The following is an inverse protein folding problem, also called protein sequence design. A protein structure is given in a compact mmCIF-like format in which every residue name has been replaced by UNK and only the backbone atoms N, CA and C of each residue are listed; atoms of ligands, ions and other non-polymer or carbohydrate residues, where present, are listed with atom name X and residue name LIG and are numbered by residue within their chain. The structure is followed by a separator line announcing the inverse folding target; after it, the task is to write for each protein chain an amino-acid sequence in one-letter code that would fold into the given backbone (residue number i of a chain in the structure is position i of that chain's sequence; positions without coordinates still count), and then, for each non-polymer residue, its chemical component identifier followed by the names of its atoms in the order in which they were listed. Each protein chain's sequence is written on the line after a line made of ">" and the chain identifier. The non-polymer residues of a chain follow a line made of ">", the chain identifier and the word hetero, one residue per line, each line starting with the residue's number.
data_IF_578550531828
#
_entry.id   IF_578550531828
#
_cell.length_a   1.000
_cell.length_b   1.000
_cell.length_c   1.000
_cell.angle_alpha   90.00
_cell.angle_beta   90.00
_cell.angle_gamma   90.00
#
_symmetry.space_group_name_H-M   'P 1'
#
loop_
_entity.id
_entity.type
_entity.pdbx_description
1 polymer ?
#
# COMPACT_ATOMS: atom_id res chain seq x y z
N UNK A 1 0.91 24.00 -8.23
CA UNK A 1 1.61 23.34 -9.63
C UNK A 1 2.29 21.97 -9.42
N UNK A 2 1.51 21.25 -10.57
CA UNK A 2 1.84 19.53 -10.08
C UNK A 2 2.58 19.17 -10.43
N UNK A 3 3.51 19.88 -11.45
CA UNK A 3 4.90 19.50 -12.21
C UNK A 3 5.95 19.92 -12.03
N UNK A 4 6.50 19.57 -10.42
CA UNK A 4 8.25 19.71 -10.42
C UNK A 4 8.88 18.96 -11.11
N UNK A 5 10.03 19.58 -11.17
CA UNK A 5 11.38 18.03 -12.86
C UNK A 5 11.15 16.69 -11.69
N UNK A 6 11.06 16.80 -10.92
CA UNK A 6 11.28 15.76 -9.87
C UNK A 6 9.49 14.67 -9.39
N UNK A 7 8.95 15.18 -10.04
CA UNK A 7 6.96 14.39 -9.46
C UNK A 7 6.67 13.42 -9.94
N UNK A 8 7.44 12.89 -11.03
CA UNK A 8 7.92 11.49 -11.81
C UNK A 8 9.22 10.47 -10.88
N UNK A 9 9.51 10.85 -10.00
CA UNK A 9 10.61 10.24 -9.97
C UNK A 9 10.96 9.38 -8.31
N UNK A 10 11.49 8.63 -7.60
CA UNK A 10 11.31 8.50 -6.65
C UNK A 10 11.77 9.57 -5.62
N UNK A 11 12.76 10.38 -6.02
CA UNK A 11 13.34 11.49 -5.29
C UNK A 11 12.33 12.24 -4.93
N UNK A 12 11.69 12.65 -5.75
CA UNK A 12 10.18 13.70 -5.54
C UNK A 12 9.44 13.15 -4.59
N UNK A 13 9.13 11.60 -4.59
CA UNK A 13 8.00 11.29 -3.55
C UNK A 13 8.82 11.52 -2.17
N UNK A 14 10.25 10.63 -2.12
CA UNK A 14 10.88 10.68 -0.77
C UNK A 14 11.22 11.50 0.09
N UNK A 15 11.33 12.88 -0.61
CA UNK A 15 12.23 14.10 -0.06
C UNK A 15 11.55 15.56 -0.48
N UNK A 16 10.80 15.35 -1.63
CA UNK A 16 10.45 16.67 -2.05
C UNK A 16 8.50 16.50 -1.61
N UNK A 17 7.96 16.10 -0.99
CA UNK A 17 6.64 15.58 -0.49
C UNK A 17 5.73 16.28 -1.77
N UNK A 18 6.04 16.01 -2.99
CA UNK A 18 5.48 16.70 -4.34
C UNK A 18 5.26 15.07 -5.59
N UNK A 19 5.42 13.76 -5.18
CA UNK A 19 4.94 12.90 -5.39
C UNK A 19 3.79 12.91 -6.42
N UNK A 20 3.53 11.80 -7.77
CA UNK A 20 2.66 11.61 -8.24
C UNK A 20 2.67 9.83 -7.75
N UNK A 21 1.93 8.82 -8.63
CA UNK A 21 1.18 7.73 -7.97
C UNK A 21 3.33 7.17 -9.38
N UNK A 22 3.24 7.46 -9.73
CA UNK A 22 4.35 6.59 -10.62
C UNK A 22 5.92 7.19 -9.05
N UNK A 23 5.74 8.45 -8.90
CA UNK A 23 6.57 8.22 -8.24
C UNK A 23 6.91 7.07 -6.48
N UNK A 24 5.76 7.02 -6.08
CA UNK A 24 5.30 6.15 -4.94
C UNK A 24 5.62 4.68 -5.49
N UNK A 25 5.18 4.35 -7.04
CA UNK A 25 5.60 2.87 -7.54
C UNK A 25 6.94 2.64 -7.69
N UNK A 26 7.97 3.79 -7.83
CA UNK A 26 8.88 3.81 -8.29
C UNK A 26 9.78 3.60 -7.24
N UNK A 27 9.70 4.27 -6.40
CA UNK A 27 10.22 4.42 -5.19
C UNK A 27 9.83 3.24 -3.86
N UNK A 28 8.77 2.59 -3.97
CA UNK A 28 8.66 1.27 -3.91
C UNK A 28 9.38 0.03 -3.99
N UNK A 29 9.42 -0.08 -5.08
CA UNK A 29 10.28 -1.17 -5.92
C UNK A 29 11.78 -0.94 -5.84
N UNK A 30 11.83 -0.05 -5.82
CA UNK A 30 13.64 0.61 -5.41
C UNK A 30 14.00 0.01 -4.03
N UNK A 31 12.97 0.41 -2.86
CA UNK A 31 13.49 -0.39 -1.88
C UNK A 31 13.00 -1.61 -1.33
N UNK A 32 11.70 -2.10 -1.97
CA UNK A 32 11.83 -3.64 -2.13
C UNK A 32 12.95 -4.71 -2.84
N UNK A 33 13.26 -3.90 -3.70
CA UNK A 33 14.54 -4.83 -4.12
C UNK A 33 15.67 -4.86 -3.45
N UNK A 34 16.05 -3.82 -2.89
CA UNK A 34 17.12 -4.11 -1.63
C UNK A 34 17.07 -4.60 -0.60
N UNK A 35 15.33 -5.14 -0.15
CA UNK A 35 14.93 -5.55 0.75
C UNK A 35 15.23 -7.31 -0.08
N UNK A 36 15.36 -7.70 -1.22
CA UNK A 36 15.25 -8.87 -1.82
C UNK A 36 14.15 -9.41 -2.22
N UNK A 37 12.74 -8.68 -2.00
CA UNK A 37 11.58 -8.86 -2.67
C UNK A 37 11.29 -8.97 -3.96
N UNK A 38 10.73 -9.94 -4.27
CA UNK A 38 9.98 -10.29 -6.18
C UNK A 38 9.13 -8.70 -6.44
N UNK A 39 8.93 -7.87 -7.05
CA UNK A 39 8.12 -7.07 -7.01
C UNK A 39 7.60 -6.67 -8.31
N UNK A 40 7.05 -5.47 -8.74
CA UNK A 40 6.79 -5.17 -10.07
C UNK A 40 5.49 -4.17 -9.83
N UNK A 41 4.58 -3.66 -10.98
CA UNK A 41 3.38 -3.06 -11.23
C UNK A 41 2.32 -3.28 -11.84
N UNK A 42 1.43 -2.45 -11.46
CA UNK A 42 0.22 -2.32 -12.18
C UNK A 42 0.31 -1.18 -12.98
N UNK A 43 -0.70 -1.24 -14.41
CA UNK A 43 -0.75 0.21 -15.03
C UNK A 43 -2.47 -0.13 -15.33
N UNK A 44 -2.89 1.24 -15.21
CA UNK A 44 -4.10 1.14 -15.67
C UNK A 44 -4.06 1.51 -17.64
N UNK A 45 -5.06 0.83 -18.32
CA UNK A 45 -5.00 1.13 -19.91
C UNK A 45 -5.00 2.52 -19.73
N UNK A 46 -4.32 3.37 -20.62
CA UNK A 46 -4.02 4.69 -20.91
C UNK A 46 -3.19 5.63 -20.13
N UNK A 47 -2.05 4.63 -18.91
CA UNK A 47 -1.63 5.22 -18.74
C UNK A 47 -1.83 6.47 -17.16
N UNK A 48 -3.39 6.24 -16.46
CA UNK A 48 -4.02 7.01 -15.68
C UNK A 48 -3.44 7.06 -14.34
N UNK A 49 -3.14 5.62 -13.87
CA UNK A 49 -2.89 5.31 -12.57
C UNK A 49 -2.11 4.62 -12.66
N UNK A 50 -0.94 4.12 -11.69
CA UNK A 50 0.64 3.13 -12.01
C UNK A 50 0.59 2.75 -10.39
N UNK A 51 0.53 1.08 -10.17
CA UNK A 51 0.87 0.87 -8.40
C UNK A 51 1.52 -0.05 -8.33
N UNK A 52 1.92 -0.38 -7.23
CA UNK A 52 2.73 -1.85 -6.94
C UNK A 52 2.08 -3.16 -7.08
N UNK A 53 2.27 -3.96 -7.58
CA UNK A 53 2.77 -5.32 -7.17
C UNK A 53 3.94 -6.22 -6.62
N UNK A 54 3.64 -7.39 -5.29
CA UNK A 54 4.78 -8.04 -4.40
C UNK A 54 4.42 -9.25 -4.33
N UNK A 55 5.30 -10.08 -4.65
CA UNK A 55 5.64 -11.73 -4.25
C UNK A 55 5.75 -12.19 -2.58
N UNK A 56 4.73 -12.81 -2.21
CA UNK A 56 4.70 -13.02 -0.52
C UNK A 56 4.10 -14.42 -0.97
N UNK A 57 4.80 -15.60 -0.51
CA UNK A 57 4.72 -16.75 -0.67
C UNK A 57 4.54 -17.32 -1.80
N UNK A 58 5.35 -17.13 -2.80
CA UNK A 58 5.00 -17.30 -4.14
C UNK A 58 3.71 -16.56 -5.01
N UNK A 59 3.14 -16.49 -4.04
CA UNK A 59 1.94 -15.52 -4.88
C UNK A 59 2.18 -13.80 -4.87
N UNK A 60 1.39 -13.46 -5.77
CA UNK A 60 1.64 -11.77 -6.03
C UNK A 60 0.07 -11.26 -5.52
N UNK A 61 0.78 -9.92 -5.00
CA UNK A 61 -0.56 -8.96 -4.52
C UNK A 61 -0.14 -7.51 -4.68
N UNK A 62 -1.32 -6.91 -4.66
CA UNK A 62 -1.36 -5.61 -5.29
C UNK A 62 -1.09 -4.39 -3.85
N UNK A 63 -0.57 -3.57 -4.53
CA UNK A 63 -0.38 -2.78 -3.23
C UNK A 63 -0.52 -1.24 -3.60
N UNK A 64 -0.85 -0.38 -3.69
CA UNK A 64 -1.23 0.94 -3.97
C UNK A 64 -0.87 1.87 -2.98
N UNK A 65 0.67 2.37 -2.83
CA UNK A 65 1.10 3.00 -2.24
C UNK A 65 0.66 4.44 -2.06
N UNK A 66 0.17 5.03 -3.09
CA UNK A 66 -0.48 6.45 -3.58
C UNK A 66 -2.08 6.48 -2.64
N UNK A 67 -2.82 5.25 -3.03
CA UNK A 67 -4.13 5.31 -2.32
C UNK A 67 -4.05 5.31 -0.99
N UNK A 68 -2.99 4.04 -0.19
CA UNK A 68 -2.66 4.01 0.98
C UNK A 68 -2.17 5.72 1.62
N UNK A 69 -1.82 6.46 0.60
CA UNK A 69 -1.48 7.68 1.39
C UNK A 69 -2.94 8.92 1.56
N UNK A 70 -3.23 9.09 2.70
CA UNK A 70 -3.96 9.64 3.46
C UNK A 70 -4.13 11.50 3.00
N UNK A 71 -2.97 11.34 2.38
CA UNK A 71 -2.19 13.01 2.55
C UNK A 71 -2.83 13.21 1.07
N UNK A 72 -2.51 12.39 0.20
CA UNK A 72 -3.27 12.65 -1.23
C UNK A 72 -4.22 12.76 -1.28
N UNK A 73 -5.26 12.81 -0.51
CA UNK A 73 -6.72 13.43 -0.63
C UNK A 73 -6.62 15.12 -0.35
N UNK A 74 -6.67 15.97 -1.07
CA UNK A 74 -6.80 17.38 -0.84
C UNK A 74 -8.60 17.76 -0.25
N UNK A 75 -9.06 17.27 0.07
CA UNK A 75 -10.63 17.12 0.59
C UNK A 75 -10.96 16.64 2.20
N UNK A 76 -9.44 15.89 2.08
CA UNK A 76 -9.75 15.48 4.31
C UNK A 76 -8.71 16.19 4.87
N UNK A 77 -7.83 16.97 4.51
CA UNK A 77 -6.90 17.21 4.76
C UNK A 77 -5.28 16.78 5.48
N UNK A 78 -4.05 16.89 4.70
CA UNK A 78 -3.04 15.58 5.49
C UNK A 78 -3.11 15.84 6.85
N UNK A 79 -3.23 14.69 7.67
CA UNK A 79 -3.13 14.37 8.62
C UNK A 79 -1.79 13.45 9.16
N UNK A 80 -1.06 14.51 9.78
CA UNK A 80 0.05 13.62 9.79
C UNK A 80 0.31 12.45 10.57
N UNK A 81 0.96 11.31 10.59
CA UNK A 81 0.99 10.04 11.08
C UNK A 81 -0.09 9.35 10.63
N UNK A 82 -1.19 9.90 10.09
CA UNK A 82 -2.25 9.13 9.45
C UNK A 82 -1.67 7.67 7.85
N UNK A 83 -1.79 6.56 7.70
CA UNK A 83 -1.82 5.85 7.09
C UNK A 83 -2.80 4.83 6.51
N UNK A 84 -2.90 4.95 5.54
CA UNK A 84 -4.33 3.75 5.00
C UNK A 84 -3.53 2.68 5.03
N UNK A 85 -4.17 1.43 4.75
CA UNK A 85 -3.97 0.13 4.13
C UNK A 85 -4.96 -0.64 3.51
N UNK A 86 -6.22 0.05 3.37
CA UNK A 86 -7.36 -0.13 2.12
C UNK A 86 -6.56 -1.50 0.85
N UNK A 87 -5.37 -1.06 0.43
CA UNK A 87 -4.92 -1.48 -0.83
C UNK A 87 -3.41 -1.94 -0.37
N UNK A 88 -3.43 -2.62 0.75
CA UNK A 88 -1.79 -3.27 1.08
C UNK A 88 -2.37 -5.04 1.10
N UNK A 89 -1.58 -5.50 0.38
CA UNK A 89 -1.95 -7.12 0.11
C UNK A 89 -3.09 -7.83 -0.70
N UNK A 90 -3.78 -6.74 -1.46
CA UNK A 90 -5.27 -7.29 -2.19
C UNK A 90 -5.02 -7.99 -3.13
N UNK A 91 -6.30 -8.54 -3.57
CA UNK A 91 -6.26 -9.58 -4.79
C UNK A 91 -6.50 -8.55 -5.88
N UNK A 92 -6.46 -9.24 -7.10
CA UNK A 92 -6.84 -8.78 -8.58
C UNK A 92 -8.32 -8.48 -7.81
N UNK A 93 -9.28 -8.95 -7.41
CA UNK A 93 -10.67 -8.94 -7.85
C UNK A 93 -11.27 -8.10 -6.57
N UNK A 94 -10.36 -7.84 -5.32
CA UNK A 94 -10.56 -7.08 -4.38
C UNK A 94 -10.13 -5.44 -5.09
N UNK A 95 -8.75 -5.56 -6.11
CA UNK A 95 -8.90 -4.26 -6.03
C UNK A 95 -9.77 -3.30 -7.16
N UNK A 96 -10.04 -4.54 -7.76
CA UNK A 96 -11.12 -4.06 -9.03
C UNK A 96 -12.72 -3.28 -8.68
N UNK A 97 -12.89 -3.46 -7.30
CA UNK A 97 -13.97 -2.33 -6.40
C UNK A 97 -13.58 -1.08 -6.80
N UNK A 98 -12.50 -1.30 -6.70
CA UNK A 98 -12.34 0.77 -6.64
C UNK A 98 -11.22 0.70 -7.83
N UNK A 99 -11.05 0.46 -8.24
CA UNK A 99 -9.95 0.22 -9.94
C UNK A 99 -10.54 -0.22 -10.64
N UNK A 100 -11.61 1.09 -11.24
CA UNK A 100 -12.10 0.17 -12.14
C UNK A 100 -11.83 0.56 -13.55
N UNK A 101 -11.18 0.68 -13.85
CA UNK A 101 -10.52 1.00 -15.13
C UNK A 101 -10.97 -0.50 -16.46
N UNK A 102 -11.17 -0.39 -17.24
CA UNK A 102 -11.34 -1.91 -18.37
C UNK A 102 -10.41 -2.58 -18.02
N UNK A 103 -9.11 -2.27 -18.92
CA UNK A 103 -7.77 -3.08 -18.86
C UNK A 103 -7.01 -2.57 -17.89
N UNK A 104 -6.06 -3.70 -17.25
CA UNK A 104 -4.81 -3.30 -16.27
C UNK A 104 -3.87 -4.23 -16.99
N UNK A 105 -2.78 -3.53 -17.17
CA UNK A 105 -1.62 -4.07 -17.62
C UNK A 105 -0.79 -4.76 -16.54
N UNK A 106 -0.46 -5.61 -16.00
CA UNK A 106 0.70 -6.20 -14.93
C UNK A 106 2.19 -6.71 -15.25
N UNK A 107 3.16 -6.16 -14.79
CA UNK A 107 4.79 -6.55 -15.42
C UNK A 107 5.14 -6.67 -13.84
N UNK A 108 6.07 -7.29 -14.13
CA UNK A 108 7.06 -7.64 -13.17
C UNK A 108 8.66 -6.73 -12.69
N UNK A 109 9.34 -6.73 -12.26
CA UNK A 109 10.79 -5.50 -12.01
C UNK A 109 11.56 -6.43 -13.07
N UNK A 110 11.34 -7.13 -14.42
CA UNK A 110 11.86 -7.27 -15.23
C UNK A 110 11.05 -6.69 -16.55
N UNK A 111 9.93 -6.44 -16.49
CA UNK A 111 8.99 -5.86 -17.33
C UNK A 111 8.33 -7.38 -18.32
N UNK A 112 8.58 -8.33 -17.56
CA UNK A 112 7.79 -9.65 -18.07
C UNK A 112 6.41 -9.31 -17.23
N UNK A 113 5.31 -9.71 -18.25
CA UNK A 113 3.80 -9.88 -18.40
C UNK A 113 3.23 -10.92 -17.32
N UNK A 114 2.51 -10.21 -16.35
CA UNK A 114 1.61 -10.87 -15.26
C UNK A 114 0.53 -11.14 -15.76
N UNK A 115 0.12 -12.00 -15.40
CA UNK A 115 -1.61 -12.30 -15.64
C UNK A 115 -2.62 -11.86 -14.80
N UNK A 116 -3.54 -11.21 -14.83
CA UNK A 116 -4.31 -10.99 -13.48
C UNK A 116 -4.87 -12.33 -12.83
N UNK A 117 -5.16 -13.21 -13.03
CA UNK A 117 -5.23 -14.26 -12.52
C UNK A 117 -3.71 -15.01 -12.05
N UNK A 118 -2.60 -14.65 -11.77
CA UNK A 118 -1.61 -14.68 -11.10
C UNK A 118 -1.62 -13.83 -9.53
N UNK A 119 -2.03 -13.05 -9.76
CA UNK A 119 -2.57 -11.82 -8.86
C UNK A 119 -3.91 -11.54 -7.89
N UNK A 120 -4.57 -13.02 -8.12
CA UNK A 120 -5.68 -13.05 -7.59
C UNK A 120 -5.92 -14.26 -6.51
N UNK A 121 -5.02 -14.05 -5.31
CA UNK A 121 -4.62 -14.66 -3.73
C UNK A 121 -5.66 -13.49 -2.99
N UNK A 122 -6.42 -14.21 -2.51
CA UNK A 122 -7.58 -13.49 -1.40
C UNK A 122 -6.79 -13.80 0.16
N UNK A 123 -5.95 -14.27 0.43
CA UNK A 123 -5.74 -14.83 1.93
C UNK A 123 -5.44 -13.75 2.85
N UNK A 124 -5.00 -12.43 1.85
CA UNK A 124 -4.93 -11.33 2.83
C UNK A 124 -6.38 -10.04 2.66
N UNK A 125 -6.93 -10.22 1.98
CA UNK A 125 -8.26 -9.58 2.00
C UNK A 125 -9.20 -9.37 3.03
N UNK A 126 -9.67 -8.10 3.17
CA UNK A 126 -10.34 -7.87 4.67
C UNK A 126 -9.35 -8.14 5.75
N UNK A 127 -7.78 -8.76 6.01
CA UNK A 127 -7.65 -8.51 7.21
C UNK A 127 -7.13 -7.68 8.14
N UNK A 128 -6.66 -7.88 9.60
CA UNK A 128 -6.70 -7.07 9.85
C UNK A 128 -6.30 -5.58 9.51
N UNK A 129 -5.18 -5.72 9.06
CA UNK A 129 -3.89 -4.58 8.55
C UNK A 129 -4.65 -3.81 7.96
N UNK A 130 -5.90 -3.99 7.15
CA UNK A 130 -6.52 -3.18 5.97
C UNK A 130 -7.32 -2.55 6.32
N UNK A 131 -7.89 -2.30 7.92
CA UNK A 131 -9.03 -1.89 8.46
C UNK A 131 -8.99 -0.81 9.35
N UNK A 132 -7.41 -0.18 9.51
CA UNK A 132 -6.62 0.35 10.51
C UNK A 132 -6.06 1.64 9.61
N UNK A 133 -6.07 2.92 10.33
CA UNK A 133 -5.44 4.13 9.19
C UNK A 133 -4.33 4.42 9.90
N UNK A 134 -3.77 3.67 10.84
CA UNK A 134 -2.06 3.69 11.68
C UNK A 134 -1.15 3.05 11.09
N UNK A 135 -0.36 3.99 11.45
CA UNK A 135 1.70 3.54 11.16
C UNK A 135 1.69 2.24 12.00
N UNK A 136 2.11 1.11 11.36
CA UNK A 136 1.95 -0.44 12.33
C UNK A 136 3.47 -0.53 12.35
N UNK A 137 4.04 -0.37 13.56
CA UNK A 137 4.88 -0.95 14.87
C UNK A 137 5.10 -2.07 14.82
N UNK A 138 6.13 -2.46 15.09
CA UNK A 138 6.78 -3.98 15.47
C UNK A 138 7.94 -4.23 16.18
N UNK A 139 7.86 -5.39 17.37
CA UNK A 139 8.28 -6.01 17.86
C UNK A 139 9.11 -7.37 17.04
N UNK A 140 9.81 -8.19 17.76
CA UNK A 140 9.86 -9.49 17.37
C UNK A 140 9.10 -10.48 17.48
N UNK A 141 7.93 -10.23 18.43
CA UNK A 141 6.52 -11.13 18.82
C UNK A 141 5.26 -10.41 18.85
N UNK A 142 5.44 -9.25 18.36
CA UNK A 142 4.27 -8.28 17.98
C UNK A 142 4.23 -7.66 17.37
N UNK A 143 2.91 -6.75 16.93
CA UNK A 143 2.36 -5.83 16.14
C UNK A 143 1.94 -5.12 17.15
N UNK A 144 1.74 -3.30 16.61
CA UNK A 144 1.58 -2.43 17.43
C UNK A 144 0.88 -1.47 16.37
N UNK A 145 -0.75 -1.09 16.98
CA UNK A 145 -1.67 -0.07 15.84
C UNK A 145 -2.25 0.67 16.40
N UNK A 146 -2.56 1.97 16.46
CA UNK A 146 -3.76 2.29 16.99
C UNK A 146 -5.12 2.15 15.79
N UNK A 147 -6.36 1.79 16.97
CA UNK A 147 -7.57 1.71 16.79
C UNK A 147 -8.07 2.88 16.90
N UNK A 148 -9.01 3.87 15.59
CA UNK A 148 -9.71 4.45 16.26
C UNK A 148 -9.72 5.54 14.66
N UNK A 149 -10.13 6.26 14.02
CA UNK A 149 -10.19 7.08 13.11
C UNK A 149 -9.99 8.81 13.63
N UNK A 150 -9.12 9.25 13.26
CA UNK A 150 -9.11 11.06 13.40
C UNK A 150 -9.50 11.31 14.81
N UNK A 151 -8.62 11.26 16.21
CA UNK A 151 -8.23 11.61 17.10
C UNK A 151 -9.68 12.05 18.46
N UNK A 152 -9.07 11.37 18.89
CA UNK A 152 -9.21 11.22 20.36
C UNK A 152 -9.85 10.11 21.39
N UNK A 153 -10.47 8.81 20.62
CA UNK A 153 -10.50 7.56 21.30
C UNK A 153 -10.10 6.19 20.70
N UNK A 154 -9.21 6.69 20.24
CA UNK A 154 -7.88 5.70 19.51
C UNK A 154 -7.38 5.00 20.67
N UNK A 155 -7.50 3.31 20.77
CA UNK A 155 -6.90 2.09 21.62
C UNK A 155 -5.86 1.69 20.89
N UNK A 156 -4.56 1.63 21.67
CA UNK A 156 -3.41 1.34 21.65
C UNK A 156 -3.54 -0.36 21.36
N UNK A 157 -3.16 -1.17 20.07
CA UNK A 157 -4.01 -2.60 20.23
C UNK A 157 -2.50 -2.93 19.80
N UNK A 158 -2.13 -4.56 20.68
CA UNK A 158 -1.45 -5.31 20.56
C UNK A 158 -1.60 -6.41 19.66
N UNK A 159 -0.72 -7.15 18.47
CA UNK A 159 -1.28 -7.96 18.25
C UNK A 159 0.05 -9.54 18.29
N UNK A 160 -0.27 -10.42 19.00
CA UNK A 160 0.98 -11.37 19.10
C UNK A 160 1.02 -12.04 17.51
N UNK A 161 2.21 -12.26 17.04
CA UNK A 161 2.69 -12.85 15.46
C UNK A 161 2.18 -14.39 15.52
N UNK A 162 2.29 -14.88 16.99
CA UNK A 162 1.91 -16.12 16.54
C UNK A 162 0.95 -16.57 16.97
N UNK A 163 -0.19 -16.11 17.75
CA UNK A 163 -1.73 -16.28 18.16
C UNK A 163 -2.87 -15.31 17.36
N UNK A 164 -1.96 -14.62 16.91
CA UNK A 164 -2.88 -13.12 15.92
C UNK A 164 -3.78 -13.27 17.32
N UNK A 165 -3.69 -13.14 18.21
CA UNK A 165 -4.52 -12.28 19.59
C UNK A 165 -4.22 -10.65 20.21
N UNK A 166 -5.39 -9.83 20.19
CA UNK A 166 -5.10 -8.97 20.32
C UNK A 166 -5.75 -8.74 21.66
N UNK A 167 -4.69 -7.34 22.02
CA UNK A 167 -4.62 -6.66 23.91
C UNK A 167 -5.01 -4.91 23.25
N UNK A 168 -5.99 -5.03 24.37
CA UNK A 168 -6.10 -3.32 24.20
C UNK A 168 -5.80 -2.75 25.56
N UNK A 169 -5.25 -1.88 25.16
CA UNK A 169 -4.93 -0.61 26.10
C UNK A 169 -5.57 0.58 26.29
N UNK A 170 -6.30 0.68 27.41
CA UNK A 170 -7.41 1.85 27.51
C UNK A 170 -6.21 3.35 27.35
N UNK A 171 -6.33 4.69 27.12
CA UNK A 171 -5.50 5.63 26.87
C UNK A 171 -5.65 6.52 28.38
#
# INVERSE_FOLDING_TARGET
>A
TWFTPFSHTPIGGILSNTGVCESYTTAYIEIAKKLGLEVGYGESAGGAHIWNIVKVDGKWYNIDVTWDDTSANPYDGDTPGVVGHDYFLISHDELRESHDWSDINYRDQNFKKINPSDINSEKYDGTWVQRYDSPILMDKDNYYYFEGRQGNDGKLVKVSKDTETAEYFDS
#
